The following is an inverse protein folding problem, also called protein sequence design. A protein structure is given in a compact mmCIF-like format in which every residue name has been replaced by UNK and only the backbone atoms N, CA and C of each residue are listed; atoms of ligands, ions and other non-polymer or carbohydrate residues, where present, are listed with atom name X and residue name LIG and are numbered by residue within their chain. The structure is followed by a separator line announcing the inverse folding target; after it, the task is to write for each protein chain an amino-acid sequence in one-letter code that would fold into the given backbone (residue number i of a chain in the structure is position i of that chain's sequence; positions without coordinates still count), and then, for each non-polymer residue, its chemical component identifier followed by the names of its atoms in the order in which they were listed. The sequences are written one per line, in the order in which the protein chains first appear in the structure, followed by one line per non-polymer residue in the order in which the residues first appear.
data_IF_461252572756
#
_entry.id   IF_461252572756
#
_cell.length_a   1.000
_cell.length_b   1.000
_cell.length_c   1.000
_cell.angle_alpha   90.00
_cell.angle_beta   90.00
_cell.angle_gamma   90.00
#
_symmetry.space_group_name_H-M   'P 1'
#
loop_
_entity.id
_entity.type
_entity.pdbx_description
1 polymer ?
#
# COMPACT_ATOMS: atom_id res chain seq x y z
N UNK A 1 11.31 -13.46 -5.48
CA UNK A 1 11.78 -12.05 -6.13
C UNK A 1 12.06 -10.98 -5.12
N UNK A 2 12.97 -10.86 -4.43
CA UNK A 2 13.28 -9.70 -2.99
C UNK A 2 14.16 -8.44 -3.29
N UNK A 3 13.80 -8.27 -4.39
CA UNK A 3 14.03 -6.49 -4.02
C UNK A 3 13.19 -6.06 -3.78
N UNK A 4 13.47 -5.26 -2.22
CA UNK A 4 12.50 -4.21 -2.39
C UNK A 4 12.77 -3.28 -2.59
N UNK A 5 11.52 -2.96 -3.37
CA UNK A 5 11.29 -2.01 -4.35
C UNK A 5 11.59 -0.14 -3.68
N UNK A 6 11.89 0.77 -4.19
CA UNK A 6 12.40 1.87 -3.51
C UNK A 6 11.46 2.59 -2.37
N UNK A 7 11.67 2.65 -1.37
CA UNK A 7 10.80 3.11 -0.27
C UNK A 7 10.01 4.34 -0.83
N UNK A 8 9.99 4.92 -1.90
CA UNK A 8 9.40 6.09 -2.30
C UNK A 8 8.46 5.72 -2.86
N UNK A 9 8.24 4.36 -3.34
CA UNK A 9 7.32 3.56 -4.18
C UNK A 9 6.35 1.87 -3.19
N UNK A 10 7.07 2.11 -1.84
CA UNK A 10 6.68 1.10 -1.38
C UNK A 10 6.61 1.85 0.26
N UNK A 11 5.24 1.51 0.65
CA UNK A 11 4.79 2.21 2.15
C UNK A 11 4.72 0.98 2.54
N UNK A 12 5.73 0.81 4.13
CA UNK A 12 5.58 -0.29 5.19
C UNK A 12 4.32 0.10 5.68
N UNK A 13 3.66 -1.51 5.93
CA UNK A 13 2.98 -1.86 6.63
C UNK A 13 2.72 -2.90 7.76
N UNK A 14 2.54 -2.64 8.87
CA UNK A 14 2.37 -3.80 9.84
C UNK A 14 1.67 -4.76 9.64
N UNK A 15 1.38 -5.50 11.50
CA UNK A 15 0.54 -6.49 10.94
C UNK A 15 -0.84 -6.26 11.32
N UNK A 16 -1.22 -5.33 11.95
CA UNK A 16 -2.17 -4.67 12.10
C UNK A 16 -3.27 -4.58 10.41
N UNK A 17 -2.21 -4.19 9.44
CA UNK A 17 -2.72 -4.08 8.21
C UNK A 17 -3.22 -5.11 7.94
N UNK A 18 -3.44 -6.58 8.36
CA UNK A 18 -4.01 -7.79 7.87
C UNK A 18 -3.07 -9.22 7.47
N UNK A 19 -1.98 -8.95 7.39
CA UNK A 19 -0.93 -9.16 6.54
C UNK A 19 -0.76 -10.56 7.14
N UNK A 20 -1.02 -11.75 6.25
CA UNK A 20 -0.51 -12.87 6.55
C UNK A 20 0.64 -13.85 5.94
N UNK A 21 1.63 -14.67 6.97
CA UNK A 21 2.82 -15.17 6.42
C UNK A 21 4.60 -14.33 6.77
N UNK A 22 4.13 -12.80 6.64
CA UNK A 22 5.39 -12.13 6.96
C UNK A 22 4.74 -10.95 8.16
N UNK A 23 5.52 -10.59 9.21
CA UNK A 23 5.53 -9.42 10.10
C UNK A 23 5.20 -8.24 9.54
N UNK A 24 5.80 -8.14 8.85
CA UNK A 24 6.46 -6.44 8.25
C UNK A 24 5.73 -6.73 6.42
N UNK A 25 5.69 -6.08 5.51
CA UNK A 25 5.39 -5.78 4.38
C UNK A 25 4.95 -4.84 3.72
N UNK A 26 4.79 -4.72 2.15
CA UNK A 26 4.53 -3.07 1.62
C UNK A 26 3.29 -2.96 0.89
N UNK A 27 3.29 -1.68 0.71
CA UNK A 27 2.33 -1.33 -0.32
C UNK A 27 2.61 -1.07 -1.41
N UNK A 28 2.50 -1.40 -2.63
CA UNK A 28 3.26 -0.74 -3.99
C UNK A 28 2.57 -0.35 -4.68
N UNK A 29 2.58 1.21 -4.48
CA UNK A 29 1.85 2.36 -4.93
C UNK A 29 2.35 2.21 -6.83
N UNK A 30 2.82 2.28 -7.42
CA UNK A 30 3.30 1.95 -8.87
C UNK A 30 2.81 0.35 -9.27
N UNK A 31 2.17 0.00 -8.50
CA UNK A 31 1.07 -1.56 -8.91
C UNK A 31 -0.53 -0.79 -8.77
N UNK A 32 -0.78 0.56 -8.64
CA UNK A 32 -2.06 1.08 -9.08
C UNK A 32 -2.60 0.04 -10.40
N UNK A 33 -3.58 -0.13 -9.86
CA UNK A 33 -5.00 -0.49 -10.62
C UNK A 33 -6.26 -0.61 -10.88
N UNK A 34 -7.32 -1.19 -11.11
CA UNK A 34 -8.87 -1.07 -11.43
C UNK A 34 -8.90 -2.58 -11.29
N UNK A 35 -9.86 -2.98 -10.10
CA UNK A 35 -10.37 -4.59 -10.30
C UNK A 35 -12.19 -4.61 -9.51
N UNK A 36 -12.60 -5.66 -10.66
CA UNK A 36 -13.86 -5.40 -10.40
C UNK A 36 -14.29 -6.03 -8.79
N UNK A 37 -15.81 -5.54 -8.68
CA UNK A 37 -15.69 -5.84 -7.18
C UNK A 37 -15.74 -7.67 -6.41
N UNK A 38 -16.05 -8.29 -7.68
CA UNK A 38 -16.17 -9.92 -7.95
C UNK A 38 -14.97 -10.03 -7.41
N UNK A 39 -13.53 -9.75 -7.34
CA UNK A 39 -12.47 -9.69 -7.56
C UNK A 39 -11.87 -9.85 -5.64
N UNK A 40 -12.80 -9.55 -4.90
CA UNK A 40 -12.53 -8.64 -3.93
C UNK A 40 -13.07 -10.09 -2.58
N UNK A 41 -12.64 -11.45 -2.58
CA UNK A 41 -13.26 -12.29 -1.49
C UNK A 41 -13.30 -11.52 -0.39
N UNK A 42 -12.64 -11.21 0.73
CA UNK A 42 -13.23 -10.56 1.74
C UNK A 42 -11.95 -9.86 2.46
N UNK A 43 -12.80 -8.99 3.71
CA UNK A 43 -11.18 -7.87 3.91
C UNK A 43 -10.35 -8.92 5.13
N UNK A 44 -9.09 -8.58 4.79
CA UNK A 44 -8.20 -8.94 5.77
C UNK A 44 -7.43 -8.01 6.97
N UNK A 45 -7.45 -6.74 7.05
CA UNK A 45 -7.38 -6.07 7.76
C UNK A 45 -7.90 -4.90 7.43
N UNK A 46 -6.93 -3.86 7.99
CA UNK A 46 -7.11 -2.38 7.76
C UNK A 46 -6.14 -1.86 7.97
N UNK A 47 -5.20 -1.03 7.41
CA UNK A 47 -4.32 0.14 7.49
C UNK A 47 -5.02 1.23 8.72
N UNK A 48 -4.03 1.50 9.80
CA UNK A 48 -4.06 1.96 10.35
C UNK A 48 -4.46 3.77 9.91
N UNK A 49 -4.49 4.69 10.42
CA UNK A 49 -4.31 5.73 10.07
C UNK A 49 -2.87 6.57 9.47
N UNK A 50 -2.11 6.43 10.47
CA UNK A 50 -0.62 6.88 10.34
C UNK A 50 -0.40 6.37 8.76
N UNK A 51 -0.40 4.94 8.47
CA UNK A 51 -0.06 4.10 7.23
C UNK A 51 -1.33 4.65 6.04
N UNK A 52 -1.98 4.80 6.40
CA UNK A 52 -3.03 5.12 5.61
C UNK A 52 -2.95 6.33 5.13
N UNK A 53 -2.36 7.77 5.48
CA UNK A 53 -1.57 8.91 5.54
C UNK A 53 -0.85 8.89 4.68
N UNK A 54 0.08 7.58 5.00
CA UNK A 54 1.76 8.17 4.07
C UNK A 54 1.24 6.94 2.77
N UNK A 55 0.40 6.14 2.79
CA UNK A 55 -0.01 5.39 1.72
C UNK A 55 -0.97 6.47 0.27
N UNK A 56 -1.65 7.84 0.88
CA UNK A 56 -2.15 8.79 0.46
C UNK A 56 -1.10 10.02 -0.16
N UNK A 57 -0.36 9.93 0.39
CA UNK A 57 1.10 10.61 0.50
C UNK A 57 2.04 10.53 -0.82
N UNK A 58 2.19 9.15 -0.54
CA UNK A 58 2.53 7.89 -1.49
C UNK A 58 2.27 7.96 -3.23
N UNK A 59 1.04 7.77 -3.40
CA UNK A 59 0.34 7.77 -4.21
C UNK A 59 0.20 9.54 -5.46
N UNK A 60 0.17 10.45 -4.38
CA UNK A 60 -0.02 11.43 -4.72
C UNK A 60 1.27 11.65 -5.16
N UNK A 61 2.79 11.63 -4.93
CA UNK A 61 3.88 11.42 -5.79
C UNK A 61 3.80 10.81 -6.83
N UNK A 62 3.12 9.42 -6.51
CA UNK A 62 3.60 8.79 -8.27
C UNK A 62 2.89 8.97 -9.29
N UNK A 63 1.27 9.73 -8.91
CA UNK A 63 0.53 10.51 -9.54
C UNK A 63 0.59 11.88 -9.93
N UNK A 64 1.90 12.57 -9.22
CA UNK A 64 2.30 14.14 -9.71
C UNK A 64 0.94 15.04 -9.32
N UNK A 65 0.35 14.55 -8.08
CA UNK A 65 -0.79 15.25 -7.06
C UNK A 65 -0.35 16.35 -6.63
N UNK A 66 1.08 16.33 -5.78
CA UNK A 66 1.52 16.99 -5.00
C UNK A 66 1.75 18.91 -5.44
N UNK A 67 0.70 19.55 -4.84
CA UNK A 67 0.84 21.14 -5.32
C UNK A 67 2.37 21.91 -5.02
N UNK A 68 2.90 22.13 -6.12
CA UNK A 68 4.15 23.12 -5.43
C UNK A 68 4.17 24.01 -4.64
#
# INVERSE_FOLDING_TARGET
TGTEGPHSTHVEVDVDAGLTGRLQSWVNVTGLHTVSKGKLRRRRGRLSSPELDRVAAAVRGYLDLDDD
#
